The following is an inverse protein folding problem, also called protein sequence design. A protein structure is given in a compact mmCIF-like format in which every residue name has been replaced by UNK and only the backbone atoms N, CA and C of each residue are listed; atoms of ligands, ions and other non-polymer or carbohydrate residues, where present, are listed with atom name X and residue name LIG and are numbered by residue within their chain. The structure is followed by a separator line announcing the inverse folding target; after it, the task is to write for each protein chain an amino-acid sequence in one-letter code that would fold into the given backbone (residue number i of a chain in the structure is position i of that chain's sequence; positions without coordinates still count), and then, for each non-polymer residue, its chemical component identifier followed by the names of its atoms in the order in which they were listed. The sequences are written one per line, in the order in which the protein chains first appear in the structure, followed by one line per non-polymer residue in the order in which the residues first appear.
data_IF_251819879962
#
_entry.id   IF_251819879962
#
_cell.length_a   1.000
_cell.length_b   1.000
_cell.length_c   1.000
_cell.angle_alpha   90.00
_cell.angle_beta   90.00
_cell.angle_gamma   90.00
#
_symmetry.space_group_name_H-M   'P 1'
#
loop_
_entity.id
_entity.type
_entity.pdbx_description
1 polymer ?
#
# COMPACT_ATOMS: atom_id res chain seq x y z
N UNK A 1 42.94 6.55 -2.26
CA UNK A 1 41.07 5.64 -1.59
C UNK A 1 39.70 7.04 -1.71
N UNK A 2 39.13 6.61 -2.78
CA UNK A 2 37.81 7.49 -3.05
C UNK A 2 37.37 7.04 -1.94
N UNK A 3 36.87 7.91 -1.18
CA UNK A 3 35.34 7.88 -0.37
C UNK A 3 34.22 7.51 -1.23
N UNK A 4 33.47 6.15 -1.39
CA UNK A 4 32.53 6.58 -2.40
C UNK A 4 31.50 7.01 -1.57
N UNK A 5 31.02 8.18 -1.50
CA UNK A 5 30.08 9.11 -0.86
C UNK A 5 28.79 8.47 -1.29
N UNK A 6 28.03 7.29 -0.36
CA UNK A 6 26.96 6.52 -0.44
C UNK A 6 25.99 8.40 -0.72
N UNK A 7 25.49 8.41 -1.85
CA UNK A 7 24.33 9.55 -2.55
C UNK A 7 23.52 8.99 -1.10
N UNK A 8 22.77 10.45 -0.21
CA UNK A 8 22.11 10.00 0.64
C UNK A 8 20.62 10.36 -0.08
N UNK A 9 19.31 9.85 0.39
CA UNK A 9 18.19 10.60 -0.38
C UNK A 9 17.89 12.22 0.39
N UNK A 10 17.27 12.74 -0.61
CA UNK A 10 17.17 14.43 -0.51
C UNK A 10 16.01 14.62 -1.30
N UNK A 11 14.81 15.89 -0.66
CA UNK A 11 14.01 16.57 -1.26
C UNK A 11 14.51 16.83 -2.79
N UNK A 12 13.44 16.98 -3.89
CA UNK A 12 13.76 17.33 -4.61
C UNK A 12 14.85 17.28 -5.80
N UNK A 13 15.13 16.37 -5.22
CA UNK A 13 16.64 15.53 -6.54
C UNK A 13 16.54 14.51 -6.73
N UNK A 14 16.63 14.18 -7.70
CA UNK A 14 16.61 12.09 -8.83
C UNK A 14 16.95 11.57 -7.53
N UNK A 15 17.41 11.56 -6.57
CA UNK A 15 17.58 10.68 -5.21
C UNK A 15 15.92 10.48 -4.47
N UNK A 16 14.51 11.21 -4.53
CA UNK A 16 13.96 11.02 -4.21
C UNK A 16 13.48 9.69 -4.40
N UNK A 17 12.94 9.29 -2.73
CA UNK A 17 12.65 7.86 -2.53
C UNK A 17 11.57 7.69 -2.92
N UNK A 18 11.00 6.21 -3.60
CA UNK A 18 9.60 6.03 -4.25
C UNK A 18 9.00 5.05 -3.91
N UNK A 19 7.64 4.47 -3.46
CA UNK A 19 6.78 3.22 -3.32
C UNK A 19 7.95 2.40 -4.08
N UNK A 20 7.89 1.26 -3.24
CA UNK A 20 8.73 0.42 -4.13
C UNK A 20 10.18 0.01 -4.46
N UNK A 21 11.18 0.86 -3.98
CA UNK A 21 11.86 1.44 -4.56
C UNK A 21 13.05 0.55 -3.02
N UNK A 22 14.35 0.31 -2.93
CA UNK A 22 14.98 -0.06 -2.12
C UNK A 22 16.35 0.95 -1.96
N UNK A 23 16.10 0.74 -0.83
CA UNK A 23 17.25 1.61 0.02
C UNK A 23 17.95 1.01 1.21
N UNK A 24 19.47 1.04 1.21
CA UNK A 24 19.67 0.68 2.49
C UNK A 24 19.75 1.69 3.78
N UNK A 25 19.14 0.97 4.93
CA UNK A 25 18.80 1.94 6.10
C UNK A 25 19.09 0.89 7.30
N UNK A 26 20.03 2.09 7.71
CA UNK A 26 20.90 1.05 9.44
C UNK A 26 21.48 -0.02 9.15
N UNK A 27 21.76 -0.59 7.95
CA UNK A 27 22.47 -1.40 7.49
C UNK A 27 21.82 -2.98 7.31
N UNK A 28 20.29 -2.37 7.12
CA UNK A 28 19.52 -3.33 6.77
C UNK A 28 19.11 -2.61 5.21
N UNK A 29 18.19 -3.64 4.22
CA UNK A 29 17.54 -3.15 2.99
C UNK A 29 16.37 -2.98 3.75
N UNK A 30 15.96 -1.72 3.10
CA UNK A 30 14.32 -0.95 3.67
C UNK A 30 13.75 -1.16 2.15
N UNK A 31 12.71 -1.15 2.12
CA UNK A 31 11.79 -0.97 0.94
C UNK A 31 10.78 0.57 1.20
N UNK A 32 10.34 1.06 0.64
CA UNK A 32 9.47 2.22 0.66
C UNK A 32 8.32 1.58 0.58
N UNK A 33 7.18 2.18 1.53
CA UNK A 33 6.18 1.59 1.50
C UNK A 33 4.82 2.53 1.18
N UNK A 34 5.36 3.47 1.01
CA UNK A 34 4.30 4.48 1.33
C UNK A 34 5.07 6.13 1.85
N UNK A 35 4.06 7.34 1.87
CA UNK A 35 4.21 8.30 2.28
C UNK A 35 4.78 9.30 1.64
N UNK A 36 4.62 10.72 1.86
CA UNK A 36 5.88 11.67 0.81
C UNK A 36 6.73 12.11 1.84
N UNK A 37 8.21 12.07 1.31
CA UNK A 37 9.31 12.44 2.34
C UNK A 37 9.04 14.19 2.52
N UNK A 38 8.76 14.40 3.56
CA UNK A 38 8.67 15.51 4.31
C UNK A 38 10.05 16.13 5.09
N UNK A 39 10.26 17.16 5.06
CA UNK A 39 11.30 17.53 6.02
C UNK A 39 10.61 17.48 7.32
N UNK A 40 11.13 17.02 8.61
CA UNK A 40 11.04 16.54 10.12
C UNK A 40 9.93 15.66 10.35
N UNK A 41 10.25 14.58 9.43
CA UNK A 41 8.96 13.40 8.78
C UNK A 41 9.76 12.68 8.77
N UNK A 42 9.24 11.31 9.22
CA UNK A 42 9.76 9.92 8.68
C UNK A 42 9.16 9.26 7.48
N UNK A 43 10.08 8.76 6.46
CA UNK A 43 9.61 8.11 5.67
C UNK A 43 9.18 6.12 6.00
N UNK A 44 7.58 5.74 6.01
CA UNK A 44 7.45 4.29 6.16
C UNK A 44 7.86 3.26 5.36
N UNK A 45 9.05 2.81 5.85
CA UNK A 45 9.87 1.40 5.12
C UNK A 45 9.22 0.19 5.72
N UNK A 46 10.34 -0.47 5.16
CA UNK A 46 9.29 -1.98 5.71
C UNK A 46 11.10 -2.70 4.87
N UNK A 47 11.76 -2.96 6.41
CA UNK A 47 12.82 -4.34 6.08
C UNK A 47 12.22 -5.43 5.07
N UNK A 48 12.89 -5.42 4.10
CA UNK A 48 13.04 -6.47 2.89
C UNK A 48 13.17 -7.97 3.03
N UNK A 49 13.32 -8.26 3.99
CA UNK A 49 14.15 -9.91 4.57
C UNK A 49 12.49 -9.99 5.48
N UNK A 50 12.35 -8.99 6.72
CA UNK A 50 11.76 -9.55 7.47
C UNK A 50 9.98 -8.70 7.51
N UNK A 51 10.00 -8.01 6.88
CA UNK A 51 8.72 -7.29 6.91
C UNK A 51 8.85 -6.60 7.91
N UNK A 52 9.57 -6.18 8.86
CA UNK A 52 9.42 -5.49 10.05
C UNK A 52 9.33 -3.90 9.78
N UNK A 53 7.77 -3.20 10.53
CA UNK A 53 7.94 -2.20 9.88
C UNK A 53 9.32 -1.23 10.44
N UNK A 54 9.62 0.00 9.56
CA UNK A 54 10.26 0.50 9.92
C UNK A 54 9.36 2.29 9.68
N UNK A 55 9.96 3.22 10.31
CA UNK A 55 10.09 5.30 10.02
C UNK A 55 10.90 5.18 10.03
N UNK A 56 11.78 5.39 8.72
CA UNK A 56 13.05 6.28 8.39
C UNK A 56 13.22 7.59 8.27
N UNK A 57 14.00 8.98 8.70
CA UNK A 57 14.18 9.74 8.45
C UNK A 57 14.77 9.69 6.88
N UNK A 58 14.58 10.78 6.04
CA UNK A 58 14.96 10.60 4.78
C UNK A 58 16.69 10.88 4.79
N UNK A 59 17.37 11.64 6.31
CA UNK A 59 18.87 11.04 5.98
C UNK A 59 19.46 9.91 6.17
N UNK A 60 18.65 8.95 6.49
CA UNK A 60 19.49 7.64 7.05
C UNK A 60 19.37 6.57 5.55
N UNK A 61 18.43 7.18 4.87
CA UNK A 61 17.96 6.16 3.49
C UNK A 61 19.36 6.38 2.77
N UNK A 62 20.41 5.44 2.51
CA UNK A 62 21.69 5.40 1.69
C UNK A 62 20.97 4.71 0.49
N UNK A 63 21.50 5.61 -0.81
CA UNK A 63 21.53 5.04 -2.08
C UNK A 63 21.96 3.73 -2.64
N UNK A 64 21.39 2.57 -3.29
CA UNK A 64 21.45 1.75 -3.28
C UNK A 64 21.58 1.62 -5.29
N UNK A 65 22.84 0.78 -5.71
CA UNK A 65 22.67 0.45 -7.29
C UNK A 65 21.86 -0.52 -7.58
N UNK A 66 20.87 -1.05 -6.97
CA UNK A 66 20.00 -2.06 -7.20
C UNK A 66 18.52 -1.36 -7.09
N UNK A 67 18.33 -0.42 -6.17
CA UNK A 67 17.18 0.15 -6.33
C UNK A 67 15.55 -0.29 -6.66
N UNK A 68 15.84 0.16 -7.89
CA UNK A 68 14.80 -0.25 -9.09
C UNK A 68 14.65 -1.79 -9.63
N UNK A 69 15.56 -2.76 -8.64
CA UNK A 69 15.54 -4.10 -9.05
C UNK A 69 13.87 -4.81 -8.86
N UNK A 70 13.48 -4.15 -8.25
CA UNK A 70 11.92 -4.96 -7.30
C UNK A 70 10.47 -4.16 -8.40
N UNK A 71 10.17 -4.72 -9.16
CA UNK A 71 8.76 -4.37 -10.05
C UNK A 71 7.88 -4.47 -9.25
N UNK A 72 6.61 -3.90 -9.29
CA UNK A 72 5.25 -3.86 -8.46
C UNK A 72 4.60 -5.21 -8.03
N UNK A 73 5.09 -6.73 -9.32
CA UNK A 73 4.14 -7.67 -9.17
C UNK A 73 5.34 -8.57 -8.12
N UNK A 74 6.67 -8.11 -7.67
CA UNK A 74 7.48 -8.88 -6.81
C UNK A 74 7.33 -8.03 -5.61
N UNK A 75 7.30 -6.60 -5.30
CA UNK A 75 6.36 -6.20 -4.30
C UNK A 75 4.90 -7.10 -3.73
N UNK A 76 4.19 -6.99 -4.61
CA UNK A 76 2.92 -7.07 -4.21
C UNK A 76 3.44 -8.92 -3.60
N UNK A 77 3.62 -9.27 -4.08
CA UNK A 77 4.33 -10.70 -3.52
C UNK A 77 4.28 -11.04 -2.32
N UNK A 78 5.64 -10.28 -2.23
CA UNK A 78 6.52 -10.02 -0.85
C UNK A 78 5.66 -10.01 -0.02
N UNK A 79 4.58 -8.44 0.05
CA UNK A 79 3.70 -7.80 1.16
C UNK A 79 2.93 -8.98 1.35
N UNK A 80 2.00 -9.84 0.08
CA UNK A 80 1.43 -10.66 0.75
C UNK A 80 2.11 -12.25 1.34
N UNK A 81 3.35 -12.34 1.03
CA UNK A 81 3.76 -13.50 1.52
C UNK A 81 4.16 -13.06 3.43
N UNK A 82 4.24 -11.77 3.88
CA UNK A 82 4.63 -11.02 4.79
C UNK A 82 3.27 -11.22 5.58
N UNK A 83 2.23 -10.96 5.11
CA UNK A 83 1.07 -10.25 5.44
C UNK A 83 0.41 -12.14 5.92
N UNK A 84 0.22 -13.24 5.00
CA UNK A 84 0.21 -14.48 5.90
C UNK A 84 0.89 -14.68 7.02
N UNK A 85 1.92 -14.43 7.31
CA UNK A 85 2.78 -14.31 8.18
C UNK A 85 2.29 -13.89 9.75
N UNK A 86 0.88 -13.06 9.22
CA UNK A 86 0.36 -11.95 10.56
C UNK A 86 0.83 -10.76 10.40
N UNK A 87 1.64 -9.91 9.56
CA UNK A 87 1.97 -9.09 9.49
C UNK A 87 1.23 -8.00 9.22
N UNK A 88 0.59 -7.17 10.26
CA UNK A 88 -0.77 -5.77 9.89
C UNK A 88 0.17 -4.93 9.51
N UNK A 89 1.15 -4.90 9.12
CA UNK A 89 1.26 -3.38 7.80
C UNK A 89 1.91 -3.33 6.42
N UNK A 90 1.94 -4.91 6.48
CA UNK A 90 1.71 -5.46 5.11
C UNK A 90 0.49 -5.69 4.74
N UNK A 91 -0.24 -6.07 5.72
CA UNK A 91 -1.38 -6.09 5.39
C UNK A 91 -2.20 -4.59 5.15
N UNK A 92 -1.84 -3.73 5.97
CA UNK A 92 -2.40 -2.22 5.66
C UNK A 92 -1.30 -2.07 4.21
N UNK A 93 -0.34 -1.89 4.27
CA UNK A 93 0.16 -1.56 2.63
C UNK A 93 -0.72 -2.24 1.32
N UNK A 94 -1.33 -3.89 1.56
CA UNK A 94 -1.59 -4.01 0.79
C UNK A 94 -3.00 -3.53 0.42
N UNK A 95 -3.89 -3.54 1.85
CA UNK A 95 -5.36 -2.66 1.70
C UNK A 95 -5.46 -1.26 0.90
N UNK A 96 -3.98 -0.18 1.09
CA UNK A 96 -3.99 1.05 0.47
C UNK A 96 -3.87 0.92 -0.88
N UNK A 97 -2.81 -0.81 -1.30
CA UNK A 97 -2.64 -0.91 -2.86
C UNK A 97 -3.67 -0.97 -3.89
N UNK A 98 -4.42 -2.03 -2.91
CA UNK A 98 -5.89 -2.23 -3.76
C UNK A 98 -6.91 -1.57 -3.63
N UNK A 99 -6.94 0.29 -3.07
CA UNK A 99 -8.21 0.59 -2.30
C UNK A 99 -8.59 0.80 -3.85
N UNK A 100 -8.40 1.30 -4.86
CA UNK A 100 -8.94 1.25 -6.36
C UNK A 100 -9.19 0.68 -7.05
N UNK A 101 -7.95 -0.32 -7.02
CA UNK A 101 -7.71 -1.44 -8.31
C UNK A 101 -8.47 -2.88 -8.10
N UNK A 102 -8.71 -3.38 -6.80
CA UNK A 102 -9.97 -3.81 -5.90
C UNK A 102 -10.41 -3.39 -4.80
N UNK A 103 -11.38 -3.21 -4.92
CA UNK A 103 -12.14 -2.98 -3.62
C UNK A 103 -12.39 -3.98 -2.28
N UNK A 104 -12.87 -5.13 -2.79
CA UNK A 104 -13.12 -6.02 -1.92
C UNK A 104 -11.88 -6.59 -1.57
N UNK A 105 -10.46 -7.24 -2.25
CA UNK A 105 -9.37 -7.16 -1.48
C UNK A 105 -8.51 -5.85 -0.78
N UNK A 106 -8.51 -5.01 -1.04
CA UNK A 106 -8.79 -3.69 -0.51
C UNK A 106 -9.45 -3.87 1.00
N UNK A 107 -10.39 -3.77 0.97
CA UNK A 107 -11.28 -4.02 2.41
C UNK A 107 -11.34 -4.96 3.35
N UNK A 108 -11.15 -5.77 3.00
CA UNK A 108 -10.65 -7.29 3.91
C UNK A 108 -8.96 -7.04 3.94
N UNK A 109 -8.23 -6.48 3.37
CA UNK A 109 -6.67 -6.48 3.93
C UNK A 109 -6.85 -5.44 4.96
N UNK A 110 -7.66 -4.32 5.14
CA UNK A 110 -7.54 -3.13 6.25
C UNK A 110 -8.08 -4.12 7.19
N UNK A 111 -9.44 -4.89 7.24
CA UNK A 111 -10.06 -5.73 8.08
C UNK A 111 -9.05 -6.36 9.05
N UNK A 112 -8.01 -7.09 7.71
CA UNK A 112 -6.88 -7.69 8.47
C UNK A 112 -6.06 -7.19 9.02
N UNK A 113 -5.48 -6.20 9.33
CA UNK A 113 -4.82 -5.42 9.60
C UNK A 113 -4.75 -4.76 10.81
N UNK A 114 -6.25 -4.34 10.93
CA UNK A 114 -7.07 -4.18 12.31
C UNK A 114 -7.38 -4.87 13.46
N UNK A 115 -7.50 -6.50 13.07
CA UNK A 115 -7.59 -7.72 13.31
C UNK A 115 -6.52 -7.73 14.02
N UNK A 116 -5.29 -7.63 13.21
CA UNK A 116 -3.63 -8.28 13.40
C UNK A 116 -3.25 -7.30 14.68
N UNK A 117 -3.57 -5.99 14.43
CA UNK A 117 -2.35 -5.11 15.49
C UNK A 117 -3.58 -3.70 15.79
N UNK A 118 -4.77 -4.18 16.57
CA UNK A 118 -6.33 -3.05 17.26
C UNK A 118 -5.56 -1.85 17.09
N UNK A 119 -4.35 -1.99 18.54
CA UNK A 119 -3.52 -0.62 18.71
C UNK A 119 -3.10 0.07 17.73
N UNK A 120 -2.54 -0.36 16.57
CA UNK A 120 -1.92 0.44 15.39
C UNK A 120 -2.63 1.18 14.55
N UNK A 121 -4.24 0.33 15.05
CA UNK A 121 -4.84 0.91 13.43
C UNK A 121 -6.15 0.95 14.34
N UNK A 122 -7.10 1.16 15.21
CA UNK A 122 -8.07 1.69 15.77
C UNK A 122 -8.75 2.47 14.74
N UNK A 123 -7.17 4.16 15.26
CA UNK A 123 -7.60 5.19 14.87
C UNK A 123 -8.60 5.27 13.65
N UNK A 124 -8.09 4.14 12.81
CA UNK A 124 -8.33 4.84 11.09
C UNK A 124 -10.04 3.76 11.12
N UNK A 125 -10.67 3.37 12.32
CA UNK A 125 -11.86 2.08 12.16
C UNK A 125 -12.82 2.87 11.37
N UNK A 126 -12.96 4.04 12.19
CA UNK A 126 -14.41 5.18 10.94
C UNK A 126 -14.21 5.10 9.48
N UNK A 127 -12.79 5.43 9.11
CA UNK A 127 -12.24 5.65 7.94
C UNK A 127 -12.22 4.58 7.14
N UNK A 128 -12.01 3.44 7.64
CA UNK A 128 -12.22 1.97 7.05
C UNK A 128 -13.63 1.96 6.71
N UNK A 129 -14.53 2.04 7.59
CA UNK A 129 -15.83 1.56 7.56
C UNK A 129 -16.45 2.33 6.33
N UNK A 130 -16.35 3.69 6.67
CA UNK A 130 -16.45 4.97 5.45
C UNK A 130 -15.96 4.91 3.97
N UNK A 131 -14.85 4.47 3.70
CA UNK A 131 -14.35 4.34 2.51
C UNK A 131 -14.73 2.43 2.12
N UNK A 132 -15.14 1.46 2.86
CA UNK A 132 -15.59 0.36 2.32
C UNK A 132 -17.24 0.83 1.63
N UNK A 133 -17.44 1.72 2.22
CA UNK A 133 -19.05 1.57 1.44
C UNK A 133 -18.79 2.90 0.71
N UNK A 134 -17.82 3.31 0.55
CA UNK A 134 -17.87 4.18 -0.57
C UNK A 134 -16.47 4.65 -1.46
N UNK A 135 -16.38 3.28 -1.92
CA UNK A 135 -15.63 3.18 -3.50
C UNK A 135 -14.77 4.12 -3.96
N UNK A 136 -13.75 4.51 -3.85
CA UNK A 136 -12.42 4.72 -5.40
C UNK A 136 -12.71 4.17 -6.22
N UNK A 137 -12.72 4.59 -7.51
CA UNK A 137 -13.20 4.03 -9.14
C UNK A 137 -11.87 4.59 -9.83
N UNK A 138 -11.20 5.60 -9.66
CA UNK A 138 -10.07 5.79 -10.33
C UNK A 138 -8.80 6.43 -9.79
N UNK A 139 -7.65 5.65 -10.48
CA UNK A 139 -6.09 6.33 -10.17
C UNK A 139 -5.96 7.22 -11.25
N UNK A 140 -5.77 8.31 -11.11
CA UNK A 140 -4.08 9.69 -11.82
C UNK A 140 -3.03 8.58 -11.91
N UNK A 141 -2.49 8.64 -13.28
CA UNK A 141 -1.34 7.96 -13.53
C UNK A 141 -0.55 9.22 -13.09
N UNK A 142 0.73 9.05 -13.00
CA UNK A 142 2.10 10.27 -13.20
C UNK A 142 2.17 10.91 -14.66
N UNK A 143 1.66 10.21 -16.05
CA UNK A 143 1.29 11.30 -17.13
C UNK A 143 -0.04 11.76 -17.33
N UNK A 144 -0.73 12.03 -16.47
CA UNK A 144 -1.95 12.61 -16.47
C UNK A 144 -3.02 11.62 -16.55
N UNK A 145 -3.33 10.41 -17.58
CA UNK A 145 -3.80 9.73 -18.20
C UNK A 145 -4.75 9.13 -16.58
N UNK A 146 -5.65 8.70 -16.62
CA UNK A 146 -6.94 8.09 -15.52
C UNK A 146 -7.05 6.95 -16.14
N UNK A 147 -7.13 5.87 -15.02
CA UNK A 147 -7.31 4.45 -15.32
C UNK A 147 -8.75 4.23 -14.59
N UNK A 148 -9.92 3.89 -15.09
CA UNK A 148 -11.05 3.85 -14.62
C UNK A 148 -11.22 2.14 -14.16
N UNK A 149 -11.73 1.88 -13.20
CA UNK A 149 -12.18 0.83 -12.60
C UNK A 149 -13.63 0.29 -12.53
N UNK A 150 -14.28 -0.71 -12.53
CA UNK A 150 -15.57 -1.47 -12.42
C UNK A 150 -16.40 -0.82 -11.00
N UNK A 151 -17.26 -0.22 -10.76
CA UNK A 151 -18.09 -0.03 -9.49
C UNK A 151 -18.38 -1.35 -8.99
N UNK A 152 -17.56 -1.44 -7.34
CA UNK A 152 -17.66 -2.30 -7.27
C UNK A 152 -18.88 -2.96 -5.98
N UNK A 153 -19.26 -4.52 -6.20
CA UNK A 153 -20.36 -4.68 -5.65
C UNK A 153 -20.18 -4.83 -4.14
N UNK A 154 -21.09 -4.67 -3.39
CA UNK A 154 -21.01 -3.74 -1.93
C UNK A 154 -21.42 -5.27 -0.89
N UNK A 155 -22.38 -6.25 -1.83
CA UNK A 155 -22.71 -7.67 -1.18
C UNK A 155 -21.80 -8.06 0.02
N UNK A 156 -20.49 -8.25 -0.05
CA UNK A 156 -19.72 -8.53 0.91
C UNK A 156 -19.31 -8.17 2.10
N UNK A 157 -19.60 -6.73 2.16
CA UNK A 157 -19.82 -5.78 3.55
C UNK A 157 -20.43 -6.96 4.65
N UNK A 158 -21.68 -7.26 4.14
CA UNK A 158 -22.66 -8.15 5.22
C UNK A 158 -22.03 -9.39 5.40
N UNK A 159 -20.56 -9.66 5.05
CA UNK A 159 -19.88 -11.08 5.85
C UNK A 159 -19.17 -10.09 7.06
N UNK A 160 -18.58 -8.87 6.64
CA UNK A 160 -17.59 -8.41 7.71
C UNK A 160 -18.50 -8.31 8.77
N UNK A 161 -17.92 -8.14 10.23
CA UNK A 161 -18.75 -8.04 11.80
C UNK A 161 -18.37 -6.69 12.05
N UNK A 162 -17.07 -6.22 11.08
CA UNK A 162 -16.85 -4.59 12.08
C UNK A 162 -17.31 -3.55 10.71
N UNK A 163 -18.22 -4.47 9.47
CA UNK A 163 -18.87 -3.34 8.93
C UNK A 163 -20.88 -3.71 9.29
N UNK A 164 -21.11 -4.73 9.83
CA UNK A 164 -22.01 -4.77 9.97
C UNK A 164 -22.58 -4.73 11.49
N UNK A 165 -21.87 -4.93 12.62
CA UNK A 165 -21.98 -5.16 13.81
C UNK A 165 -21.06 -4.18 14.59
N UNK A 166 -20.51 -3.15 14.08
CA UNK A 166 -19.34 -2.77 14.60
C UNK A 166 -18.42 -3.49 15.77
N UNK A 167 -18.34 -4.68 15.58
CA UNK A 167 -17.75 -5.64 16.52
C UNK A 167 -15.80 -6.05 15.94
N UNK A 168 -15.09 -6.07 16.53
CA UNK A 168 -13.75 -6.20 16.43
C UNK A 168 -13.13 -7.73 17.04
N UNK A 169 -12.96 -8.24 15.36
CA UNK A 169 -12.73 -9.60 15.89
C UNK A 169 -10.85 -9.79 15.96
N UNK A 170 -10.44 -9.17 17.10
CA UNK A 170 -8.72 -9.34 17.40
C UNK A 170 -8.27 -10.95 17.21
N UNK A 171 -6.88 -10.87 16.50
CA UNK A 171 -6.47 -12.50 16.39
C UNK A 171 -7.03 -12.91 14.59
N UNK A 172 -8.18 -12.55 14.69
CA UNK A 172 -8.36 -13.43 13.63
C UNK A 172 -8.33 -12.85 11.88
N UNK A 173 -6.67 -12.40 11.88
CA UNK A 173 -6.27 -11.58 10.75
C UNK A 173 -6.51 -13.11 9.40
N UNK A 174 -6.17 -13.91 9.75
CA UNK A 174 -5.95 -14.96 8.82
C UNK A 174 -6.71 -15.38 8.13
N UNK A 175 -8.51 -15.28 8.65
CA UNK A 175 -9.37 -15.55 7.48
C UNK A 175 -9.46 -14.25 7.34
N UNK A 176 -9.05 -12.93 7.12
CA UNK A 176 -9.31 -12.01 6.46
C UNK A 176 -8.83 -12.25 5.36
N UNK A 177 -6.91 -12.49 5.80
CA UNK A 177 -6.41 -12.46 4.45
C UNK A 177 -6.69 -13.38 3.55
N UNK A 178 -7.13 -14.73 3.66
CA UNK A 178 -7.88 -15.49 2.71
C UNK A 178 -8.98 -15.37 2.22
N UNK A 179 -9.98 -14.18 2.68
CA UNK A 179 -10.88 -13.88 1.67
C UNK A 179 -10.25 -12.57 1.34
N UNK A 180 -9.48 -11.88 1.20
CA UNK A 180 -8.52 -10.83 0.32
C UNK A 180 -8.23 -11.25 -0.30
N UNK A 181 -7.68 -12.72 -0.38
CA UNK A 181 -6.67 -12.85 -1.58
C UNK A 181 -7.48 -14.01 -2.63
N UNK A 182 -9.11 -14.64 -1.88
CA UNK A 182 -9.90 -15.17 -2.72
C UNK A 182 -10.87 -14.22 -3.57
N UNK A 183 -10.60 -12.79 -3.16
CA UNK A 183 -11.29 -11.62 -4.05
C UNK A 183 -10.61 -11.72 -5.40
N UNK A 184 -11.64 -11.93 -6.52
CA UNK A 184 -11.11 -12.09 -7.62
C UNK A 184 -10.42 -10.91 -8.62
N UNK A 185 -9.74 -11.39 -9.21
CA UNK A 185 -9.21 -10.00 -10.01
C UNK A 185 -9.77 -9.16 -10.62
N UNK A 186 -9.73 -8.01 -10.75
CA UNK A 186 -10.74 -6.88 -11.47
C UNK A 186 -9.84 -6.54 -12.28
N UNK A 187 -10.12 -6.24 -13.66
CA UNK A 187 -9.71 -5.51 -15.09
C UNK A 187 -10.06 -4.17 -14.76
N UNK A 188 -9.34 -3.70 -15.09
CA UNK A 188 -9.76 -1.50 -15.68
C UNK A 188 -10.42 -1.74 -16.88
N UNK A 189 -11.49 -0.87 -16.70
CA UNK A 189 -12.01 -0.63 -17.83
C UNK A 189 -11.70 -0.13 -19.50
N UNK A 190 -11.63 -0.59 -20.06
CA UNK A 190 -11.25 0.27 -21.74
C UNK A 190 -11.98 1.62 -21.53
N UNK A 191 -10.92 2.69 -21.42
CA UNK A 191 -11.56 4.24 -21.40
C UNK A 191 -11.47 4.13 -23.43
N UNK A 192 -12.55 4.14 -24.29
CA UNK A 192 -12.56 4.11 -26.00
C UNK A 192 -12.59 6.11 -25.62
N UNK A 193 -11.03 6.38 -26.15
CA UNK A 193 -11.59 7.89 -26.87
C UNK A 193 -12.36 9.17 -25.86
N UNK A 194 -11.15 10.03 -25.38
CA UNK A 194 -11.49 11.27 -24.98
C UNK A 194 -11.08 12.02 -26.26
N UNK A 195 -11.41 11.43 -27.06
CA UNK A 195 -11.85 12.90 -28.34
C UNK A 195 -11.83 13.87 -27.74
N UNK A 196 -10.54 15.10 -28.42
CA UNK A 196 -10.76 16.24 -28.07
C UNK A 196 -11.90 17.31 -28.31
N UNK A 197 -12.58 17.24 -27.60
CA UNK A 197 -13.86 18.33 -27.36
C UNK A 197 -13.54 19.68 -27.32
N UNK A 198 -13.53 20.39 -28.84
CA UNK A 198 -12.35 21.45 -29.04
C UNK A 198 -12.81 22.99 -28.26
N UNK A 199 -11.62 23.13 -28.45
CA UNK A 199 -11.86 25.12 -28.00
C UNK A 199 -12.72 25.57 -29.10
N UNK A 200 -13.61 26.55 -28.40
CA UNK A 200 -14.12 27.16 -28.88
C UNK A 200 -14.53 28.74 -28.03
#
# INVERSE_FOLDING_TARGET
MSENQCAVAVLDSQFYPRVGELWSCEGKTAVVAGNFAEEGRTLWVMDWETGERGDAPLASLLLRADRYSVDYEVLVERYAAWAREGNANAMWFLAWWYEVINHRRSTWYYVAALRAAPDQHKWAYSRIVADAHSPGRRICNGDGSVTVYPEPELDFLAKIPEMKEAKLYCGQWAEAVFEAESAPNIAPLLVEGMNNVGVV
#
